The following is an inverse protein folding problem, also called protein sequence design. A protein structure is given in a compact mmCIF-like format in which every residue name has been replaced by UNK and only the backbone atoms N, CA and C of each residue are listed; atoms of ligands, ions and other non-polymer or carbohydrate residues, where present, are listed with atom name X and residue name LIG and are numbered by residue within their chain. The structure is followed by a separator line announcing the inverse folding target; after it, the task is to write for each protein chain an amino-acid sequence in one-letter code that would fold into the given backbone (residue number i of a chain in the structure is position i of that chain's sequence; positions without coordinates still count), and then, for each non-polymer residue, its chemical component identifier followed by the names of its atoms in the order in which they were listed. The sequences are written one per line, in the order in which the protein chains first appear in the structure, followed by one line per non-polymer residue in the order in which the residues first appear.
data_IF_070153901787
#
_entry.id   IF_070153901787
#
_cell.length_a   1.000
_cell.length_b   1.000
_cell.length_c   1.000
_cell.angle_alpha   90.00
_cell.angle_beta   90.00
_cell.angle_gamma   90.00
#
_symmetry.space_group_name_H-M   'P 1'
#
loop_
_entity.id
_entity.type
_entity.pdbx_description
1 polymer ?
#
# COMPACT_ATOMS: atom_id res chain seq x y z
N UNK A 1 20.63 -23.91 26.61
CA UNK A 1 20.09 -23.63 27.63
C UNK A 1 19.29 -22.12 27.42
N UNK A 2 18.40 -22.70 27.82
CA UNK A 2 17.15 -21.59 27.41
C UNK A 2 16.79 -20.55 28.50
N UNK A 3 17.03 -19.09 28.23
CA UNK A 3 16.58 -18.04 29.14
C UNK A 3 15.38 -17.60 28.84
N UNK A 4 14.32 -17.97 29.11
CA UNK A 4 12.61 -17.47 29.11
C UNK A 4 12.89 -15.89 29.95
N UNK A 5 12.72 -14.93 29.71
CA UNK A 5 12.42 -13.44 30.35
C UNK A 5 10.89 -13.38 30.10
N UNK A 6 10.37 -13.42 31.08
CA UNK A 6 8.83 -13.29 31.55
C UNK A 6 8.14 -12.14 31.08
N UNK A 7 8.48 -11.24 30.84
CA UNK A 7 8.39 -9.73 30.79
C UNK A 7 7.92 -9.17 29.10
N UNK A 8 8.04 -9.86 28.11
CA UNK A 8 7.51 -9.82 26.89
C UNK A 8 7.29 -11.04 25.94
N UNK A 9 5.73 -11.50 25.80
CA UNK A 9 5.70 -12.25 25.10
C UNK A 9 6.17 -12.36 23.17
N UNK A 10 7.38 -12.31 23.57
CA UNK A 10 8.21 -12.23 22.08
C UNK A 10 8.82 -13.85 22.50
N UNK A 11 8.19 -14.79 21.29
CA UNK A 11 9.63 -15.80 21.43
C UNK A 11 10.67 -15.33 20.46
N UNK A 12 11.75 -15.81 21.05
CA UNK A 12 13.05 -14.88 20.01
C UNK A 12 13.56 -16.36 19.95
N UNK A 13 13.36 -17.10 18.87
CA UNK A 13 14.19 -18.16 18.02
C UNK A 13 15.92 -18.01 17.56
N UNK A 14 16.45 -18.16 18.37
CA UNK A 14 17.74 -17.56 18.56
C UNK A 14 18.59 -18.97 17.08
N UNK A 15 18.99 -18.88 16.41
CA UNK A 15 19.38 -20.18 15.63
C UNK A 15 21.12 -19.54 16.21
N UNK A 16 21.70 -21.19 16.20
CA UNK A 16 23.00 -21.11 16.26
C UNK A 16 23.89 -21.32 15.32
N UNK A 17 25.08 -20.58 14.97
CA UNK A 17 25.65 -20.33 13.60
C UNK A 17 26.65 -21.47 13.11
N UNK A 18 26.33 -22.41 14.11
CA UNK A 18 26.63 -23.47 12.89
C UNK A 18 25.58 -24.73 12.73
N UNK A 19 24.66 -24.17 12.55
CA UNK A 19 23.65 -24.75 11.59
C UNK A 19 23.23 -24.53 10.36
N UNK A 20 23.39 -25.54 9.35
CA UNK A 20 22.69 -25.00 8.14
C UNK A 20 21.04 -24.65 7.96
N UNK A 21 21.19 -23.48 6.92
CA UNK A 21 20.19 -22.63 6.80
C UNK A 21 19.22 -23.55 6.79
N UNK A 22 18.03 -23.36 7.78
CA UNK A 22 16.98 -23.57 7.07
C UNK A 22 16.21 -23.20 6.33
N UNK A 23 15.28 -24.30 5.01
CA UNK A 23 14.67 -24.04 4.37
C UNK A 23 13.55 -23.21 4.52
N UNK A 24 12.93 -22.35 3.90
CA UNK A 24 11.34 -21.36 3.92
C UNK A 24 10.77 -22.78 4.58
N UNK A 25 10.44 -23.95 3.54
CA UNK A 25 9.72 -24.18 4.44
C UNK A 25 9.11 -25.34 5.75
N UNK A 26 10.19 -25.38 6.19
CA UNK A 26 10.93 -25.52 7.65
C UNK A 26 10.66 -24.61 8.61
N UNK A 27 10.91 -23.41 8.10
CA UNK A 27 10.38 -22.23 9.03
C UNK A 27 8.97 -22.04 8.90
N UNK A 28 8.00 -22.10 8.15
CA UNK A 28 6.58 -22.37 7.59
C UNK A 28 5.45 -23.37 8.53
N UNK A 29 6.26 -24.88 8.39
CA UNK A 29 6.01 -25.93 9.02
C UNK A 29 6.37 -25.38 10.71
N UNK A 30 7.21 -24.94 11.55
CA UNK A 30 7.27 -24.80 12.52
C UNK A 30 6.13 -23.32 13.35
N UNK A 31 6.06 -22.50 12.10
CA UNK A 31 5.40 -21.20 12.53
C UNK A 31 3.32 -21.94 12.31
N UNK A 32 3.09 -22.56 12.12
CA UNK A 32 1.69 -23.56 11.67
C UNK A 32 1.50 -23.80 13.34
N UNK A 33 2.24 -24.30 14.01
CA UNK A 33 2.24 -24.94 15.45
C UNK A 33 2.21 -23.85 16.67
N UNK A 34 2.27 -22.50 16.19
CA UNK A 34 2.16 -21.45 17.25
C UNK A 34 0.79 -20.56 17.01
N UNK A 35 -0.21 -20.80 16.28
CA UNK A 35 -1.07 -20.01 15.34
C UNK A 35 -2.87 -20.37 16.15
N UNK A 36 -2.53 -19.84 17.03
CA UNK A 36 -4.22 -19.04 17.69
C UNK A 36 -4.51 -17.95 18.55
N UNK A 37 -3.45 -17.34 19.06
CA UNK A 37 -3.58 -16.29 20.06
C UNK A 37 -2.02 -15.20 19.76
N UNK A 38 -1.20 -15.04 18.93
CA UNK A 38 -0.12 -14.22 19.04
C UNK A 38 0.60 -13.61 17.27
N UNK A 39 0.21 -12.55 17.33
CA UNK A 39 1.48 -11.92 16.42
C UNK A 39 2.67 -12.09 16.22
N UNK A 40 3.34 -13.09 15.95
CA UNK A 40 4.79 -13.56 16.14
C UNK A 40 5.30 -12.42 14.84
N UNK A 41 6.55 -11.87 15.55
CA UNK A 41 7.64 -11.49 14.42
C UNK A 41 8.77 -12.06 14.47
N UNK A 42 9.41 -12.56 13.26
CA UNK A 42 10.77 -13.23 13.12
C UNK A 42 11.51 -12.33 12.40
N UNK A 43 12.86 -12.34 13.29
CA UNK A 43 14.16 -11.26 12.84
C UNK A 43 14.97 -12.27 12.30
N UNK A 44 14.95 -13.41 11.42
CA UNK A 44 16.32 -14.36 11.04
C UNK A 44 17.49 -13.01 10.86
N UNK A 45 18.41 -13.25 11.71
CA UNK A 45 19.59 -12.14 11.10
C UNK A 45 20.89 -13.26 10.80
N UNK A 46 21.27 -13.79 9.03
CA UNK A 46 21.79 -14.30 8.68
C UNK A 46 22.69 -13.33 7.97
N UNK A 47 24.22 -13.41 8.17
CA UNK A 47 25.60 -12.27 7.92
C UNK A 47 24.94 -11.39 6.07
N UNK A 48 25.04 -10.70 6.57
CA UNK A 48 25.35 -9.94 4.74
C UNK A 48 24.03 -9.69 4.03
N UNK A 49 22.97 -8.83 4.56
CA UNK A 49 21.40 -8.63 3.65
C UNK A 49 20.32 -9.56 3.80
N UNK A 50 19.61 -9.37 4.77
CA UNK A 50 18.00 -9.61 4.76
C UNK A 50 17.40 -8.95 5.05
N UNK A 51 16.67 -8.62 4.06
CA UNK A 51 15.16 -7.76 4.03
C UNK A 51 14.14 -8.84 4.91
N UNK A 52 14.26 -8.49 5.84
CA UNK A 52 12.78 -9.46 6.49
C UNK A 52 11.70 -8.93 5.91
N UNK A 53 10.67 -9.95 5.75
CA UNK A 53 8.95 -9.63 5.60
C UNK A 53 8.59 -10.01 6.57
N UNK A 54 8.19 -9.38 7.28
CA UNK A 54 7.27 -9.00 8.45
C UNK A 54 5.84 -8.68 7.97
N UNK A 55 5.22 -10.00 8.02
CA UNK A 55 3.89 -10.52 7.68
C UNK A 55 2.77 -9.04 8.71
N UNK A 56 3.05 -7.92 8.58
CA UNK A 56 1.70 -7.53 8.89
C UNK A 56 0.74 -7.54 8.58
N UNK A 57 -0.17 -8.08 9.59
CA UNK A 57 -1.92 -7.95 9.44
C UNK A 57 -2.41 -6.83 8.89
N UNK A 58 -2.28 -6.48 7.79
CA UNK A 58 -2.44 -4.99 7.41
C UNK A 58 -3.91 -4.68 7.49
N UNK A 59 -4.56 -3.64 7.98
CA UNK A 59 -6.55 -3.43 7.87
C UNK A 59 -6.44 -3.30 6.42
N UNK A 60 -7.88 -2.74 6.15
CA UNK A 60 -8.20 -2.46 4.78
C UNK A 60 -7.60 -0.80 4.35
N UNK A 61 -8.09 0.65 5.14
CA UNK A 61 -7.65 1.40 4.98
C UNK A 61 -5.70 1.72 4.72
N UNK A 62 -5.06 0.85 5.45
CA UNK A 62 -3.53 0.54 5.53
C UNK A 62 -3.56 -0.25 4.01
N UNK A 63 -4.40 -0.97 3.15
CA UNK A 63 -4.28 -1.76 1.90
C UNK A 63 -4.58 -0.91 1.09
N UNK A 64 -5.16 0.39 0.95
CA UNK A 64 -5.28 1.50 -0.17
C UNK A 64 -3.96 2.56 0.22
N UNK A 65 -3.73 2.83 0.95
CA UNK A 65 -2.27 3.95 1.36
C UNK A 65 -1.18 3.25 0.81
N UNK A 66 -1.01 2.10 1.22
CA UNK A 66 0.43 1.96 0.93
C UNK A 66 0.58 1.57 -0.79
N UNK A 67 -0.81 1.36 -1.09
CA UNK A 67 -0.72 1.04 -2.86
C UNK A 67 -0.58 2.48 -3.63
N UNK A 68 -1.48 3.61 -3.04
CA UNK A 68 -0.42 4.89 -3.34
C UNK A 68 0.44 5.06 -2.91
N UNK A 69 1.08 4.77 -1.99
CA UNK A 69 2.55 5.15 -1.72
C UNK A 69 3.43 4.33 -2.54
N UNK A 70 3.21 2.87 -2.98
CA UNK A 70 3.70 2.42 -4.20
C UNK A 70 3.89 3.01 -5.12
N UNK A 71 2.81 3.24 -5.65
CA UNK A 71 2.47 4.12 -6.86
C UNK A 71 3.45 5.00 -6.90
N UNK A 72 3.31 5.90 -6.19
CA UNK A 72 4.64 7.12 -6.02
C UNK A 72 5.80 6.23 -6.23
N UNK A 73 6.49 5.33 -5.54
CA UNK A 73 7.63 4.76 -5.66
C UNK A 73 8.09 4.23 -6.52
N UNK A 74 7.07 3.64 -7.03
CA UNK A 74 7.18 3.13 -8.80
C UNK A 74 7.30 4.01 -9.94
N UNK A 75 6.54 5.10 -9.60
CA UNK A 75 6.81 6.58 -9.98
C UNK A 75 8.47 6.88 -10.08
N UNK A 76 8.91 7.32 -8.97
CA UNK A 76 10.44 7.41 -8.77
C UNK A 76 11.20 6.47 -9.53
N UNK A 77 10.83 5.31 -9.70
CA UNK A 77 12.13 4.24 -9.84
C UNK A 77 11.91 4.27 -11.57
N UNK A 78 10.81 4.68 -12.31
CA UNK A 78 10.88 5.22 -13.56
C UNK A 78 11.65 6.43 -14.29
N UNK A 79 11.57 7.44 -13.25
CA UNK A 79 11.82 8.72 -13.51
C UNK A 79 13.76 8.75 -12.71
N UNK A 80 14.66 8.05 -12.26
CA UNK A 80 16.05 8.27 -12.74
C UNK A 80 16.77 6.78 -13.36
N UNK A 81 16.10 7.38 -14.58
CA UNK A 81 16.75 5.93 -15.92
C UNK A 81 18.58 6.96 -15.99
N UNK A 82 18.62 7.92 -15.55
CA UNK A 82 19.97 8.37 -16.30
C UNK A 82 21.68 8.11 -15.04
N UNK A 83 20.74 7.93 -13.80
CA UNK A 83 22.10 7.54 -12.96
C UNK A 83 22.54 6.27 -12.19
N UNK A 84 23.58 5.93 -13.30
CA UNK A 84 24.62 4.76 -13.01
C UNK A 84 24.95 4.46 -11.70
N UNK A 85 24.74 5.32 -10.76
CA UNK A 85 25.50 4.86 -9.01
C UNK A 85 24.39 4.26 -8.30
N UNK A 86 23.35 4.67 -8.74
CA UNK A 86 21.65 4.27 -7.95
C UNK A 86 20.81 2.85 -8.12
N UNK A 87 21.86 2.03 -8.79
CA UNK A 87 21.09 1.23 -9.66
C UNK A 87 21.02 0.12 -8.38
N UNK A 88 21.39 -0.54 -7.70
CA UNK A 88 21.41 -1.59 -6.63
C UNK A 88 20.06 -1.61 -5.36
N UNK A 89 20.62 0.55 -5.11
CA UNK A 89 19.58 0.73 -4.41
C UNK A 89 18.00 0.68 -5.01
N UNK A 90 18.02 1.68 -6.06
CA UNK A 90 17.14 1.55 -7.21
C UNK A 90 16.33 -0.01 -7.16
N UNK A 91 17.02 -1.32 -7.47
CA UNK A 91 16.59 -2.67 -7.88
C UNK A 91 15.70 -3.09 -6.37
N UNK A 92 16.28 -2.74 -4.87
CA UNK A 92 15.87 -3.07 -3.68
C UNK A 92 14.50 -2.62 -3.24
N UNK A 93 14.65 -0.99 -3.56
CA UNK A 93 13.82 -0.16 -3.51
C UNK A 93 12.86 -0.55 -4.48
N UNK A 94 12.66 -0.68 -5.55
CA UNK A 94 11.75 -1.20 -6.65
C UNK A 94 11.04 -2.58 -6.21
N UNK A 95 12.08 -3.85 -6.12
CA UNK A 95 11.51 -5.22 -5.46
C UNK A 95 10.70 -4.76 -4.55
N UNK A 96 11.19 -4.00 -3.13
CA UNK A 96 10.37 -4.14 -1.95
C UNK A 96 8.84 -3.30 -1.70
N UNK A 97 9.03 -2.00 -2.63
CA UNK A 97 7.69 -1.64 -3.15
C UNK A 97 6.58 -2.33 -4.12
N UNK A 98 7.07 -3.23 -5.12
CA UNK A 98 6.32 -4.28 -6.28
C UNK A 98 5.99 -5.21 -5.07
N UNK A 99 6.32 -5.63 -3.96
CA UNK A 99 5.89 -7.05 -2.98
C UNK A 99 5.13 -6.15 -2.35
N UNK A 100 5.35 -4.76 -1.92
CA UNK A 100 4.04 -4.55 -0.62
C UNK A 100 2.68 -3.93 -1.87
N UNK A 101 2.93 -3.22 -2.76
CA UNK A 101 1.87 -2.99 -3.34
C UNK A 101 1.10 -4.56 -4.20
N UNK A 102 1.86 -5.53 -4.50
CA UNK A 102 0.76 -6.85 -4.59
C UNK A 102 0.15 -7.26 -3.58
N UNK A 103 1.10 -7.12 -2.03
CA UNK A 103 0.39 -7.42 -1.14
C UNK A 103 -1.38 -6.90 -0.77
N UNK A 104 -1.52 -5.73 -1.03
CA UNK A 104 -2.59 -4.61 -0.94
C UNK A 104 -3.16 -4.91 -1.92
N UNK A 105 -2.82 -4.90 -2.86
CA UNK A 105 -4.00 -5.47 -4.42
C UNK A 105 -4.62 -6.64 -3.85
N UNK A 106 -3.77 -7.55 -3.47
CA UNK A 106 -4.40 -8.90 -3.27
C UNK A 106 -5.66 -8.31 -1.98
N UNK A 107 -5.21 -8.02 -0.90
CA UNK A 107 -5.86 -7.64 0.27
C UNK A 107 -6.92 -7.06 -0.02
N UNK A 108 -6.89 -5.74 -0.86
CA UNK A 108 -8.01 -5.33 -1.09
C UNK A 108 -9.08 -5.81 -2.18
N UNK A 109 -8.82 -6.97 -3.56
CA UNK A 109 -9.26 -7.39 -4.03
C UNK A 109 -9.77 -8.72 -3.57
N UNK A 110 -9.35 -9.65 -2.28
CA UNK A 110 -10.05 -10.39 -1.40
C UNK A 110 -11.20 -10.24 -0.53
N UNK A 111 -11.00 -9.02 0.08
CA UNK A 111 -12.32 -7.97 0.79
C UNK A 111 -12.94 -7.89 -0.21
N UNK A 112 -12.84 -7.31 -1.19
CA UNK A 112 -14.32 -7.01 -1.92
C UNK A 112 -14.93 -7.92 -2.60
N UNK A 113 -14.19 -9.20 -3.01
CA UNK A 113 -14.91 -10.70 -3.84
C UNK A 113 -15.43 -11.37 -2.45
N UNK A 114 -15.14 -11.24 -1.40
CA UNK A 114 -15.48 -11.88 -0.35
C UNK A 114 -17.07 -10.82 0.27
N UNK A 115 -16.83 -9.49 -0.21
CA UNK A 115 -18.10 -8.49 0.81
C UNK A 115 -19.47 -8.66 -0.98
N UNK A 116 -18.50 -9.20 -1.96
CA UNK A 116 -19.96 -9.70 -3.24
C UNK A 116 -20.09 -10.79 -2.41
N UNK A 117 -19.22 -11.94 -2.52
CA UNK A 117 -19.90 -13.59 -1.97
C UNK A 117 -20.67 -13.28 -0.53
N UNK A 118 -20.47 -12.49 0.25
CA UNK A 118 -21.54 -12.43 1.44
C UNK A 118 -22.97 -11.69 1.37
N UNK A 119 -22.63 -11.07 -0.04
CA UNK A 119 -23.93 -10.20 -0.69
C UNK A 119 -24.51 -11.53 -1.65
N UNK A 120 -24.36 -12.57 -1.97
CA UNK A 120 -24.95 -13.81 -2.77
C UNK A 120 -24.64 -13.40 -4.10
N UNK A 121 -23.73 -12.63 -4.03
CA UNK A 121 -22.65 -12.53 -6.13
C UNK A 121 -22.06 -14.32 -5.93
N UNK A 122 -22.46 -15.36 -6.99
CA UNK A 122 -22.30 -16.83 -6.68
C UNK A 122 -20.96 -17.04 -7.70
N UNK A 123 -20.38 -16.33 -8.39
CA UNK A 123 -19.05 -16.13 -9.19
C UNK A 123 -17.45 -15.55 -8.82
N UNK A 124 -17.65 -15.52 -7.59
CA UNK A 124 -16.06 -15.14 -6.89
C UNK A 124 -15.07 -14.88 -8.25
N UNK A 125 -14.88 -16.41 -8.52
CA UNK A 125 -13.31 -16.34 -9.59
C UNK A 125 -13.53 -15.56 -10.97
N UNK A 126 -15.15 -15.16 -11.41
CA UNK A 126 -14.62 -14.75 -12.33
C UNK A 126 -15.04 -12.81 -12.02
N UNK A 127 -14.84 -12.45 -11.11
CA UNK A 127 -14.92 -11.46 -10.10
C UNK A 127 -13.60 -10.78 -9.79
N UNK A 128 -12.39 -11.89 -9.41
CA UNK A 128 -11.24 -11.89 -9.13
C UNK A 128 -9.86 -11.78 -10.68
N UNK A 129 -10.90 -12.74 -11.52
CA UNK A 129 -10.14 -12.39 -12.88
C UNK A 129 -10.43 -11.38 -13.49
N UNK A 130 -11.18 -10.40 -13.43
CA UNK A 130 -11.59 -9.17 -14.06
C UNK A 130 -11.17 -8.18 -13.12
N UNK A 131 -11.33 -8.51 -12.03
CA UNK A 131 -10.29 -7.28 -11.23
C UNK A 131 -8.78 -7.23 -11.74
N UNK A 132 -7.88 -9.03 -11.65
CA UNK A 132 -6.64 -9.14 -12.28
C UNK A 132 -6.59 -8.36 -13.84
N UNK A 133 -7.70 -8.54 -14.41
CA UNK A 133 -7.40 -7.86 -16.13
C UNK A 133 -7.25 -6.74 -16.24
N UNK A 134 -8.25 -6.19 -15.08
CA UNK A 134 -7.84 -4.44 -14.98
C UNK A 134 -6.64 -4.19 -14.83
N UNK A 135 -6.06 -4.59 -13.71
CA UNK A 135 -4.95 -5.07 -13.46
C UNK A 135 -3.70 -5.00 -14.73
N UNK A 136 -3.95 -6.05 -14.93
CA UNK A 136 -2.81 -6.24 -16.66
C UNK A 136 -2.99 -5.04 -17.61
N UNK A 137 -4.02 -4.66 -17.92
CA UNK A 137 -4.66 -3.67 -18.66
C UNK A 137 -3.81 -2.45 -18.21
N UNK A 138 -4.17 -1.73 -16.84
CA UNK A 138 -3.14 -0.84 -16.52
C UNK A 138 -1.04 -0.71 -16.90
N UNK A 139 -1.36 -1.46 -16.54
CA UNK A 139 0.46 -2.09 -17.16
C UNK A 139 0.85 -1.61 -18.39
N UNK A 140 -0.30 -1.90 -19.46
CA UNK A 140 0.17 -2.04 -20.63
C UNK A 140 0.41 -0.42 -20.92
N UNK A 141 0.13 0.89 -20.70
CA UNK A 141 0.50 2.20 -20.75
C UNK A 141 1.96 2.26 -19.79
N UNK A 142 2.92 3.21 -20.23
CA UNK A 142 3.65 3.40 -19.24
C UNK A 142 3.34 5.12 -18.31
N UNK A 143 3.03 5.18 -17.48
CA UNK A 143 3.30 6.42 -16.75
C UNK A 143 4.40 7.32 -17.28
N UNK A 144 3.85 8.82 -17.11
CA UNK A 144 5.14 9.50 -17.17
C UNK A 144 5.78 9.93 -19.41
N UNK A 145 5.70 8.63 -19.62
CA UNK A 145 5.67 8.53 -20.97
C UNK A 145 4.40 8.58 -22.15
N UNK A 146 3.17 8.00 -21.11
CA UNK A 146 1.72 8.66 -22.15
C UNK A 146 1.62 10.26 -21.63
N UNK A 147 0.80 10.81 -22.28
CA UNK A 147 0.41 12.30 -21.65
C UNK A 147 -0.70 11.83 -21.03
N UNK A 148 -0.78 12.95 -19.75
CA UNK A 148 -1.66 12.88 -18.42
C UNK A 148 -3.05 12.67 -18.99
N UNK A 149 -3.50 13.43 -20.26
CA UNK A 149 -4.84 13.03 -20.19
C UNK A 149 -5.33 11.22 -20.84
N UNK A 150 -4.56 10.80 -21.96
CA UNK A 150 -4.66 9.96 -22.43
C UNK A 150 -4.16 8.78 -21.45
N UNK A 151 -3.47 8.35 -20.21
CA UNK A 151 -3.15 7.57 -19.29
C UNK A 151 -4.27 7.60 -18.26
N UNK A 152 -5.15 9.04 -17.62
CA UNK A 152 -6.28 8.82 -17.24
C UNK A 152 -7.17 8.47 -18.31
N UNK A 153 -7.74 8.69 -19.49
CA UNK A 153 -8.94 7.98 -20.20
C UNK A 153 -7.99 6.64 -20.07
N UNK A 154 -6.90 6.01 -20.47
CA UNK A 154 -6.59 4.58 -20.09
C UNK A 154 -7.12 4.07 -18.43
N UNK A 155 -6.77 4.50 -17.73
CA UNK A 155 -7.43 3.99 -15.91
C UNK A 155 -8.80 4.10 -16.25
N UNK A 156 -9.38 4.56 -17.08
CA UNK A 156 -10.76 4.73 -16.94
C UNK A 156 -11.46 3.23 -17.91
N UNK A 157 -10.63 3.39 -19.05
CA UNK A 157 -11.42 2.46 -19.45
C UNK A 157 -10.58 0.94 -18.75
N UNK A 158 -9.43 0.92 -18.70
CA UNK A 158 -9.39 -0.56 -17.94
C UNK A 158 -9.88 -0.77 -16.68
N UNK A 159 -10.81 -0.05 -16.04
CA UNK A 159 -11.10 -0.29 -14.93
C UNK A 159 -12.72 -0.23 -15.09
N UNK A 160 -13.57 0.21 -16.11
CA UNK A 160 -14.89 0.40 -15.99
C UNK A 160 -15.68 -1.36 -15.88
N UNK A 161 -14.88 -2.08 -16.18
CA UNK A 161 -15.88 -3.42 -16.06
C UNK A 161 -15.30 -3.61 -14.64
N UNK A 162 -14.28 -3.85 -14.12
CA UNK A 162 -14.28 -4.02 -12.72
C UNK A 162 -15.52 -3.41 -12.07
N UNK A 163 -14.89 -1.81 -12.32
CA UNK A 163 -15.78 -0.57 -11.00
C UNK A 163 -17.59 -1.43 -11.32
N UNK A 164 -17.94 -1.33 -13.15
CA UNK A 164 -19.60 -2.01 -12.77
C UNK A 164 -19.79 -3.40 -12.24
N UNK A 165 -18.70 -4.18 -12.24
CA UNK A 165 -19.69 -5.89 -11.74
C UNK A 165 -18.85 -5.57 -10.27
N UNK A 166 -18.19 -5.06 -9.59
CA UNK A 166 -18.24 -4.99 -8.06
C UNK A 166 -19.06 -3.87 -7.32
N UNK A 167 -19.61 -3.08 -8.38
CA UNK A 167 -20.58 -1.74 -7.89
C UNK A 167 -22.03 -2.50 -8.14
N UNK A 168 -22.41 -3.71 -8.93
CA UNK A 168 -23.44 -4.21 -8.97
C UNK A 168 -23.19 -5.74 -7.72
N UNK A 169 -22.08 -6.26 -7.62
CA UNK A 169 -22.25 -7.16 -6.57
C UNK A 169 -22.10 -6.56 -4.88
N UNK A 170 -21.66 -5.63 -4.44
CA UNK A 170 -21.69 -4.74 -3.50
C UNK A 170 -23.07 -4.73 -2.72
N UNK A 171 -23.27 -4.51 -1.32
CA UNK A 171 -24.21 -3.91 -0.58
C UNK A 171 -24.70 -2.61 -0.93
N UNK A 172 -25.72 -2.11 -0.84
CA UNK A 172 -26.02 -0.74 -1.47
C UNK A 172 -25.25 0.45 -0.48
N UNK A 173 -24.84 0.95 0.14
CA UNK A 173 -24.38 1.07 1.02
C UNK A 173 -22.60 1.18 0.56
N UNK A 174 -21.90 0.05 0.17
CA UNK A 174 -20.96 0.19 -0.12
C UNK A 174 -21.02 0.11 -1.53
N UNK A 175 -21.67 0.42 -2.28
CA UNK A 175 -21.32 0.61 -4.22
C UNK A 175 -20.94 2.02 -3.91
N UNK A 176 -20.60 3.03 -3.44
CA UNK A 176 -19.35 4.26 -3.20
C UNK A 176 -18.00 3.37 -3.50
N UNK A 177 -17.37 2.51 -3.29
CA UNK A 177 -16.25 2.27 -2.98
C UNK A 177 -15.45 2.00 -4.08
N UNK A 178 -16.03 1.05 -5.54
CA UNK A 178 -15.07 0.56 -6.42
C UNK A 178 -14.83 1.90 -7.32
N UNK A 179 -15.55 3.45 -7.56
CA UNK A 179 -15.77 4.20 -7.81
C UNK A 179 -14.51 5.63 -7.11
N UNK A 180 -15.00 5.10 -5.84
CA UNK A 180 -13.90 6.14 -4.42
C UNK A 180 -12.26 5.53 -4.78
N UNK A 181 -11.97 4.50 -5.03
CA UNK A 181 -11.08 3.31 -5.59
C UNK A 181 -10.38 4.36 -7.03
N UNK A 182 -11.38 4.22 -8.29
CA UNK A 182 -11.29 5.18 -9.07
C UNK A 182 -10.60 6.44 -9.26
N UNK A 183 -11.33 7.12 -8.44
CA UNK A 183 -11.22 8.22 -8.48
C UNK A 183 -9.67 9.04 -7.50
N UNK A 184 -9.76 8.06 -6.13
CA UNK A 184 -8.59 8.06 -6.07
C UNK A 184 -7.30 7.57 -6.60
N UNK A 185 -6.90 6.89 -7.17
CA UNK A 185 -6.07 6.50 -8.36
C UNK A 185 -6.24 7.46 -8.83
N UNK A 186 -7.22 8.25 -10.11
CA UNK A 186 -7.18 9.37 -10.78
C UNK A 186 -6.66 10.68 -10.49
N UNK A 187 -6.90 11.15 -8.66
CA UNK A 187 -6.32 11.90 -8.34
C UNK A 187 -4.91 11.94 -8.05
N UNK A 188 -4.21 10.70 -7.32
CA UNK A 188 -3.11 10.71 -7.37
C UNK A 188 -2.11 10.42 -8.68
N UNK A 189 -2.41 9.62 -9.80
CA UNK A 189 -1.92 10.37 -10.57
C UNK A 189 -1.72 11.24 -11.45
N UNK A 190 -2.73 12.24 -11.14
CA UNK A 190 -2.99 13.56 -11.58
C UNK A 190 -1.79 14.37 -11.00
N UNK A 191 -1.29 14.33 -9.46
CA UNK A 191 -0.50 14.89 -8.53
C UNK A 191 0.31 14.40 -9.20
N UNK A 192 1.10 12.97 -9.55
CA UNK A 192 1.88 12.37 -9.45
C UNK A 192 2.74 12.96 -11.24
N UNK A 193 1.72 13.23 -12.07
CA UNK A 193 2.11 14.08 -13.22
C UNK A 193 2.21 15.62 -12.89
N UNK A 194 1.71 16.24 -12.00
CA UNK A 194 1.89 17.83 -11.72
C UNK A 194 3.10 17.89 -10.80
N UNK A 195 3.72 16.85 -10.00
CA UNK A 195 4.96 16.98 -9.16
C UNK A 195 5.94 16.04 -9.74
N UNK A 196 5.52 16.28 -11.17
CA UNK A 196 6.76 14.94 -12.09
C UNK A 196 8.30 15.45 -11.20
N UNK A 197 8.28 17.12 -11.57
CA UNK A 197 10.11 17.00 -11.58
C UNK A 197 9.95 16.95 -9.78
N UNK A 198 9.24 17.70 -8.82
CA UNK A 198 9.69 17.15 -7.65
C UNK A 198 9.42 15.96 -7.17
N UNK A 199 9.06 15.11 -7.94
CA UNK A 199 9.47 13.65 -7.22
C UNK A 199 10.73 13.29 -7.75
N UNK A 200 10.74 13.17 -8.90
CA UNK A 200 12.28 12.86 -9.84
C UNK A 200 13.80 13.77 -9.24
N UNK A 201 13.61 15.03 -8.80
CA UNK A 201 14.56 15.70 -7.86
C UNK A 201 14.37 15.93 -6.41
N UNK A 202 13.64 16.24 -6.05
CA UNK A 202 13.67 16.39 -4.31
C UNK A 202 13.48 15.25 -3.55
N UNK A 203 12.35 14.28 -4.06
CA UNK A 203 11.83 13.32 -3.71
C UNK A 203 13.10 12.12 -4.05
N UNK A 204 13.55 12.06 -5.12
CA UNK A 204 14.51 11.06 -5.00
C UNK A 204 15.68 11.42 -4.37
N UNK A 205 16.67 12.84 -3.86
CA UNK A 205 17.59 13.13 -3.11
C UNK A 205 17.29 12.57 -1.72
N UNK A 206 15.74 13.03 -1.69
CA UNK A 206 15.18 12.55 0.09
C UNK A 206 15.22 10.65 0.10
N UNK A 207 15.51 9.86 -0.83
CA UNK A 207 15.30 8.60 -1.03
C UNK A 207 15.97 8.36 0.05
N UNK A 208 17.36 8.24 0.23
CA UNK A 208 18.61 7.32 1.53
C UNK A 208 17.89 7.49 2.41
N UNK A 209 17.04 8.71 2.88
CA UNK A 209 16.71 9.54 4.47
C UNK A 209 15.14 8.24 4.42
N UNK A 210 14.84 8.53 3.94
CA UNK A 210 12.94 7.60 4.01
C UNK A 210 13.48 5.95 4.16
N UNK A 211 14.53 5.87 3.49
CA UNK A 211 14.76 4.07 3.66
C UNK A 211 15.40 3.99 4.69
N UNK A 212 15.91 5.02 5.90
CA UNK A 212 16.49 4.47 7.35
C UNK A 212 15.11 3.55 8.08
N UNK A 213 15.85 2.18 8.90
CA UNK A 213 15.17 1.74 8.76
C UNK A 213 13.99 2.17 10.71
N UNK A 214 15.13 3.26 11.08
CA UNK A 214 14.08 3.69 12.12
C UNK A 214 12.71 4.85 11.47
N UNK A 215 13.29 5.38 10.09
CA UNK A 215 12.11 6.41 9.58
C UNK A 215 11.48 5.62 9.24
N UNK A 216 11.25 3.93 8.61
CA UNK A 216 10.48 2.93 8.09
C UNK A 216 9.91 2.87 9.59
N UNK A 217 10.58 2.84 10.63
CA UNK A 217 9.84 2.23 11.90
C UNK A 217 8.69 3.64 12.38
N UNK A 218 9.42 4.56 12.44
CA UNK A 218 8.26 5.92 12.36
C UNK A 218 7.04 5.78 11.91
N UNK A 219 7.10 5.80 10.57
CA UNK A 219 5.62 5.84 9.70
C UNK A 219 5.23 4.85 9.96
N UNK A 220 5.21 2.89 10.37
CA UNK A 220 4.83 1.82 10.75
C UNK A 220 3.75 2.28 12.08
N UNK A 221 4.96 3.11 12.98
CA UNK A 221 4.41 3.10 14.04
C UNK A 221 2.93 4.29 13.85
N UNK A 222 3.65 4.99 13.01
CA UNK A 222 1.91 6.38 12.57
C UNK A 222 0.97 5.44 12.33
N UNK A 223 1.11 4.87 11.06
CA UNK A 223 -0.03 3.70 10.74
C UNK A 223 -0.63 2.68 12.13
N UNK A 224 0.32 2.14 12.51
CA UNK A 224 0.13 1.36 13.88
C UNK A 224 -1.28 1.97 14.73
N UNK A 225 -0.74 3.53 15.25
CA UNK A 225 -1.00 4.32 15.86
C UNK A 225 -2.57 4.65 15.03
N UNK A 226 -2.80 4.99 14.55
CA UNK A 226 -4.12 5.85 13.61
C UNK A 226 -5.18 4.68 13.36
N UNK A 227 -4.58 3.09 13.19
CA UNK A 227 -5.94 2.61 13.26
C UNK A 227 -5.99 1.25 14.11
N UNK A 228 -5.57 2.06 15.54
CA UNK A 228 -5.97 1.78 16.78
C UNK A 228 -7.12 2.88 16.83
N UNK A 229 -6.63 4.15 16.68
CA UNK A 229 -7.42 5.47 16.86
C UNK A 229 -8.98 5.20 15.86
N UNK A 230 -8.59 5.32 14.91
CA UNK A 230 -9.76 5.09 13.58
C UNK A 230 -10.52 3.56 14.05
N UNK A 231 -10.38 2.89 14.61
CA UNK A 231 -10.92 1.25 15.07
C UNK A 231 -10.92 0.70 13.71
N UNK A 232 -9.86 0.67 12.85
CA UNK A 232 -9.91 0.10 11.18
C UNK A 232 -10.46 -1.45 11.51
N UNK A 233 -11.24 -2.02 10.44
CA UNK A 233 -11.42 -3.41 10.43
C UNK A 233 -10.71 -4.03 9.25
N UNK A 234 -10.77 -5.08 8.57
CA UNK A 234 -11.04 -5.69 7.47
C UNK A 234 -11.93 -5.69 6.39
N UNK A 235 -13.01 -4.60 6.89
CA UNK A 235 -14.13 -4.93 6.18
C UNK A 235 -14.30 -3.33 5.36
N UNK A 236 -15.33 -3.41 4.17
CA UNK A 236 -15.69 -1.94 3.47
C UNK A 236 -16.17 -1.33 4.78
N UNK A 237 -15.79 -0.16 4.95
CA UNK A 237 -16.75 0.65 5.85
C UNK A 237 -17.75 1.27 4.79
N UNK A 238 -19.66 1.20 5.81
CA UNK A 238 -20.91 1.57 5.39
C UNK A 238 -20.95 2.61 4.49
N UNK A 239 -20.17 3.64 4.38
CA UNK A 239 -20.30 4.91 3.88
C UNK A 239 -18.86 5.28 3.79
N UNK A 240 -18.86 5.99 2.09
CA UNK A 240 -17.87 7.11 1.63
C UNK A 240 -17.32 8.15 2.86
N UNK A 241 -17.98 8.36 3.86
CA UNK A 241 -17.53 9.52 5.03
C UNK A 241 -17.07 8.53 6.32
N UNK A 242 -17.54 7.40 6.39
CA UNK A 242 -16.95 6.01 7.38
C UNK A 242 -15.42 5.80 7.14
N UNK A 243 -15.52 5.69 5.17
CA UNK A 243 -14.13 5.60 4.90
C UNK A 243 -12.94 6.54 5.18
N UNK A 244 -13.61 7.55 4.57
CA UNK A 244 -12.76 8.83 4.63
C UNK A 244 -12.27 9.21 6.36
N UNK A 245 -12.88 9.13 7.13
CA UNK A 245 -12.52 8.92 8.27
C UNK A 245 -11.44 8.00 9.15
N UNK A 246 -11.14 6.94 8.42
CA UNK A 246 -10.17 6.02 8.58
C UNK A 246 -9.14 6.09 8.06
N UNK A 247 -9.76 6.75 6.73
CA UNK A 247 -8.64 7.27 5.75
C UNK A 247 -7.75 7.99 5.60
N UNK A 248 -8.52 8.91 5.92
CA UNK A 248 -7.64 10.31 5.70
C UNK A 248 -6.10 10.81 6.94
N UNK A 249 -6.55 10.07 8.24
CA UNK A 249 -5.83 10.00 9.40
C UNK A 249 -4.67 9.45 8.76
N UNK A 250 -4.02 7.90 8.30
CA UNK A 250 -3.49 7.52 7.21
C UNK A 250 -3.13 8.00 6.92
N UNK A 251 -3.41 8.84 5.55
CA UNK A 251 -2.60 10.06 4.88
C UNK A 251 -1.24 10.84 5.37
N UNK A 252 -1.99 11.27 6.81
CA UNK A 252 -0.77 12.33 7.10
C UNK A 252 0.13 11.68 7.51
N UNK A 253 0.02 10.27 7.84
CA UNK A 253 1.21 9.44 8.68
C UNK A 253 2.43 9.16 7.05
N UNK A 254 2.76 9.52 5.90
CA UNK A 254 3.09 9.60 4.51
C UNK A 254 3.63 11.36 4.61
N UNK A 255 3.01 12.08 4.62
CA UNK A 255 3.16 13.03 4.81
C UNK A 255 4.02 13.78 6.40
N UNK A 256 4.08 13.29 7.01
CA UNK A 256 4.49 13.13 8.47
C UNK A 256 5.92 12.67 8.07
N UNK A 257 6.21 11.49 7.89
CA UNK A 257 7.57 11.11 7.63
C UNK A 257 8.41 11.37 6.48
N UNK A 258 7.82 12.28 5.21
CA UNK A 258 8.63 13.00 3.94
C UNK A 258 9.03 14.14 4.63
N UNK A 259 8.65 15.14 5.82
CA UNK A 259 8.35 16.28 6.18
C UNK A 259 9.75 15.58 7.76
N UNK A 260 9.37 14.65 8.28
CA UNK A 260 10.54 14.18 9.55
C UNK A 260 11.80 14.13 8.72
N UNK A 261 12.01 12.94 7.68
CA UNK A 261 13.39 12.21 6.71
C UNK A 261 14.16 13.52 5.79
N UNK A 262 12.79 14.35 5.25
CA UNK A 262 13.49 15.06 4.01
C UNK A 262 14.20 16.46 4.68
N UNK A 263 14.59 17.00 4.08
CA UNK A 263 15.39 18.45 3.89
C UNK A 263 13.82 19.25 3.79
N UNK A 264 13.62 20.20 4.75
CA UNK A 264 12.29 21.49 4.10
C UNK A 264 12.74 22.29 3.23
N UNK A 265 12.00 21.93 1.87
CA UNK A 265 11.99 22.88 0.83
C UNK A 265 11.20 23.38 0.19
N UNK A 266 10.56 24.12 -0.18
CA UNK A 266 9.73 24.12 -1.20
C UNK A 266 9.20 23.46 -1.88
N UNK A 267 9.55 22.92 -2.84
CA UNK A 267 9.01 22.12 -3.82
C UNK A 267 8.76 20.29 -2.52
N UNK A 268 9.12 20.24 -1.76
CA UNK A 268 8.69 19.26 -1.18
C UNK A 268 7.54 19.48 0.45
N UNK A 269 7.48 20.70 0.35
CA UNK A 269 6.41 20.72 1.32
C UNK A 269 5.29 21.26 0.20
N UNK A 270 5.26 21.64 -0.94
CA UNK A 270 3.94 21.33 -2.36
C UNK A 270 3.96 20.21 -1.92
N UNK A 271 4.77 18.89 -2.66
CA UNK A 271 4.44 18.01 -2.87
C UNK A 271 3.43 17.00 -1.84
N UNK A 272 3.84 17.58 -0.13
CA UNK A 272 3.03 16.93 0.79
C UNK A 272 1.86 17.41 0.48
N UNK A 273 1.59 18.70 0.67
CA UNK A 273 0.10 19.33 0.49
C UNK A 273 -0.62 19.09 -0.65
N UNK A 274 -0.12 18.87 -2.22
CA UNK A 274 -0.70 18.09 -3.03
C UNK A 274 -1.00 16.55 -2.90
N UNK A 275 -0.36 15.66 -2.09
CA UNK A 275 -0.06 14.71 -1.93
C UNK A 275 -1.45 14.54 -1.01
N UNK A 276 -1.91 15.08 -0.13
CA UNK A 276 -2.34 14.98 1.02
C UNK A 276 -4.06 15.46 0.15
N UNK A 277 -3.93 16.53 -0.58
CA UNK A 277 -5.13 17.24 -1.18
C UNK A 277 -5.64 16.09 -2.60
N UNK A 278 -4.71 15.46 -3.17
CA UNK A 278 -4.77 14.29 -3.91
C UNK A 278 -5.84 13.34 -3.40
N UNK A 279 -5.02 12.67 -2.32
CA UNK A 279 -5.97 11.75 -1.17
C UNK A 279 -7.36 12.05 -0.48
N UNK A 280 -7.50 13.38 -0.50
CA UNK A 280 -8.60 14.30 0.21
C UNK A 280 -9.88 14.31 -0.64
N UNK A 281 -9.55 14.48 -2.20
CA UNK A 281 -10.55 15.19 -3.36
C UNK A 281 -11.17 14.24 -3.45
N UNK A 282 -11.34 12.66 -3.51
CA UNK A 282 -12.33 11.44 -3.58
C UNK A 282 -12.74 11.63 -2.09
N UNK A 283 -12.86 11.75 -0.94
CA UNK A 283 -13.49 12.63 0.39
C UNK A 283 -14.28 13.68 0.05
N UNK A 284 -14.28 14.70 -0.68
CA UNK A 284 -14.62 15.74 -0.92
C UNK A 284 -15.91 15.72 -1.38
N UNK A 285 -16.70 14.85 -2.92
CA UNK A 285 -17.34 14.60 -3.36
C UNK A 285 -18.62 14.53 -2.85
N UNK A 286 -19.50 15.81 -2.92
CA UNK A 286 -21.08 15.67 -1.98
C UNK A 286 -21.70 14.44 -2.91
N UNK A 287 -22.51 14.22 -1.45
CA UNK A 287 -23.33 13.13 -1.88
C UNK A 287 -24.42 13.78 -3.00
N UNK A 288 -23.96 13.36 -4.44
CA UNK A 288 -24.99 13.71 -4.88
C UNK A 288 -26.46 12.65 -4.73
N UNK A 289 -27.55 13.50 -3.59
CA UNK A 289 -28.67 13.25 -3.75
C UNK A 289 -29.19 12.31 -4.58
N UNK A 290 -28.93 10.81 -4.74
CA UNK A 290 -29.67 9.88 -5.93
C UNK A 290 -31.09 9.83 -5.54
N UNK A 291 -31.89 10.70 -6.19
CA UNK A 291 -33.62 10.83 -6.20
C UNK A 291 -34.09 9.61 -6.93
#
# INVERSE_FOLDING_TARGET
MEIINPIYNCAIITISPNESCLSFEEVNQRLTIYNEHLSVYLVAVCGNYCVGKALIRYKMARGIWIFAVCLLVTGLSLCNAEQQQLAPLKRSVRSAMQGLSSIMYEKVKNTVVRECMENGYQNGDDLKETIDQAKECLKNKKMFITPKAAFLDHVDSCTQEAVRKVRNCMPDDRKYFPEFIQDLMKSVVSMMYEDFDIMRVDLAACAPSLVQTSKQLEYINCLKKVSKETEDEDNIPSSRAAFCKRYLPATECFVKWVKSSCPDSENLRKFREDYYAASERPCEVKEVNSV
#
